data_IF_712718110692
#
_entry.id   IF_712718110692
#
_cell.length_a   1.000
_cell.length_b   1.000
_cell.length_c   1.000
_cell.angle_alpha   90.00
_cell.angle_beta   90.00
_cell.angle_gamma   90.00
#
_symmetry.space_group_name_H-M   'P 1'
#
loop_
_entity.id
_entity.type
_entity.pdbx_description
1 polymer ?
#
# COMPACT_ATOMS: atom_id res chain seq x y z
N UNK A 1 -2.31 8.55 1.01
CA UNK A 1 -3.18 6.77 1.32
C UNK A 1 -3.83 6.73 0.54
N UNK A 2 -4.45 5.86 0.33
CA UNK A 2 -5.73 5.72 -0.85
C UNK A 2 -6.95 5.06 0.00
N UNK A 3 -8.19 5.39 0.13
CA UNK A 3 -9.04 4.81 0.88
C UNK A 3 -10.33 3.58 0.09
N UNK A 4 -9.86 2.42 0.69
CA UNK A 4 -10.19 1.35 -0.21
C UNK A 4 -11.90 1.22 -0.07
N UNK A 5 -12.36 0.67 -1.53
CA UNK A 5 -13.50 0.32 -1.50
C UNK A 5 -14.41 -0.34 -0.24
N UNK A 6 -16.04 0.15 -0.26
CA UNK A 6 -16.07 -0.62 1.18
C UNK A 6 -16.75 -1.64 1.53
N UNK A 7 -16.34 -2.58 0.46
CA UNK A 7 -16.78 -3.93 0.27
C UNK A 7 -14.76 -4.28 0.08
N UNK A 8 -15.32 -6.56 0.78
CA UNK A 8 -13.85 -6.82 0.61
C UNK A 8 -12.75 -6.56 1.73
N UNK A 9 -11.51 -6.82 1.59
CA UNK A 9 -10.71 -7.11 2.35
C UNK A 9 -10.05 -5.56 2.87
N UNK A 10 -10.19 -5.41 4.12
CA UNK A 10 -9.92 -3.79 4.86
C UNK A 10 -10.71 -3.40 3.93
N UNK A 11 -12.29 -3.33 3.75
CA UNK A 11 -13.41 -2.35 3.12
C UNK A 11 -13.31 -1.02 4.24
N UNK A 12 -13.49 0.19 3.34
CA UNK A 12 -13.22 1.57 3.86
C UNK A 12 -12.06 2.03 4.73
N UNK A 13 -10.86 1.10 5.20
CA UNK A 13 -9.99 1.65 5.58
C UNK A 13 -9.14 2.53 4.69
N UNK A 14 -8.21 2.86 4.81
CA UNK A 14 -7.45 3.82 4.44
C UNK A 14 -6.05 2.63 4.17
N UNK A 15 -5.30 2.86 3.27
CA UNK A 15 -4.57 2.02 2.79
C UNK A 15 -3.46 2.44 2.25
N UNK A 16 -2.08 1.77 1.82
CA UNK A 16 -0.90 2.52 1.23
C UNK A 16 -1.57 2.14 -0.21
N UNK A 17 -1.25 3.08 -1.60
CA UNK A 17 -0.87 2.61 -3.15
C UNK A 17 -0.96 1.04 -3.06
N UNK A 18 -1.36 0.26 -4.20
CA UNK A 18 -1.33 -0.95 -4.18
C UNK A 18 -1.38 -1.15 -5.55
N UNK A 19 -0.44 -2.63 -5.73
CA UNK A 19 -0.30 -2.67 -6.99
C UNK A 19 -1.81 -4.06 -7.53
N UNK A 20 -2.36 -4.53 -8.19
CA UNK A 20 -3.08 -5.35 -8.68
C UNK A 20 -2.46 -6.80 -7.53
N UNK A 21 -3.32 -7.51 -7.18
CA UNK A 21 -3.14 -8.50 -6.25
C UNK A 21 -3.58 -9.93 -7.16
N UNK A 22 -3.12 -10.33 -7.52
CA UNK A 22 -3.30 -11.88 -7.91
C UNK A 22 -2.78 -13.26 -7.18
N UNK A 23 -3.56 -13.88 -7.52
CA UNK A 23 -3.97 -15.56 -6.83
C UNK A 23 -2.62 -15.90 -6.73
N UNK A 24 -1.96 -17.03 -5.60
CA UNK A 24 -0.63 -17.37 -6.24
C UNK A 24 -1.26 -19.06 -6.64
N UNK A 25 -0.30 -19.32 -7.18
CA UNK A 25 -0.79 -21.15 -7.19
C UNK A 25 0.27 -21.75 -6.54
N UNK A 26 0.07 -23.20 -6.07
CA UNK A 26 1.14 -23.78 -5.72
C UNK A 26 2.07 -24.00 -6.31
N UNK A 27 3.28 -24.11 -5.06
CA UNK A 27 5.19 -24.11 -5.68
C UNK A 27 5.55 -22.51 -6.51
N UNK A 28 4.54 -21.70 -6.67
CA UNK A 28 5.03 -20.25 -7.22
C UNK A 28 5.31 -19.48 -5.94
N UNK A 29 6.50 -18.44 -6.10
CA UNK A 29 6.95 -17.25 -5.28
C UNK A 29 5.99 -16.13 -5.86
N UNK A 30 5.96 -15.90 -4.49
CA UNK A 30 5.60 -14.07 -4.43
C UNK A 30 6.54 -13.10 -5.39
N UNK A 31 6.38 -13.03 -6.30
CA UNK A 31 6.88 -12.11 -7.54
C UNK A 31 6.13 -11.33 -8.24
N UNK A 32 6.63 -9.77 -8.16
CA UNK A 32 5.65 -8.72 -9.24
C UNK A 32 6.78 -8.71 -10.10
N UNK A 33 6.18 -9.41 -11.10
CA UNK A 33 6.15 -9.46 -12.63
C UNK A 33 6.23 -8.06 -13.66
N UNK A 34 4.75 -7.68 -13.19
CA UNK A 34 4.78 -6.50 -13.81
C UNK A 34 3.84 -5.55 -12.26
N UNK A 35 3.98 -4.31 -12.96
CA UNK A 35 3.33 -3.56 -11.60
C UNK A 35 2.42 -2.79 -12.65
N UNK A 36 0.71 -3.25 -11.91
CA UNK A 36 0.08 -2.69 -12.24
C UNK A 36 -0.81 -1.91 -10.85
N UNK A 37 -1.27 -0.73 -11.08
CA UNK A 37 -2.15 -0.63 -9.83
C UNK A 37 -3.42 -1.04 -9.73
N UNK A 38 -4.14 -1.29 -8.18
CA UNK A 38 -5.19 -2.16 -8.11
C UNK A 38 -6.34 -1.46 -8.44
N UNK A 39 -6.68 0.20 -8.71
CA UNK A 39 -7.37 0.99 -8.94
C UNK A 39 -6.89 2.21 -9.85
N UNK A 40 -8.17 1.83 -11.15
CA UNK A 40 -7.46 2.47 -12.28
C UNK A 40 -7.66 3.80 -11.92
N UNK A 41 -8.38 4.57 -11.42
CA UNK A 41 -8.10 5.82 -11.40
C UNK A 41 -7.03 6.56 -10.42
N UNK A 42 -6.34 5.59 -10.36
CA UNK A 42 -4.99 6.14 -9.22
C UNK A 42 -3.97 7.17 -10.57
N UNK A 43 -2.90 8.09 -9.85
CA UNK A 43 -2.24 8.21 -10.93
C UNK A 43 -1.41 7.54 -11.82
N UNK A 44 -1.26 7.38 -13.00
CA UNK A 44 -0.07 7.03 -13.82
C UNK A 44 1.40 7.33 -13.14
N UNK A 45 1.75 8.55 -12.64
CA UNK A 45 2.94 8.82 -11.89
C UNK A 45 3.48 8.32 -11.17
N UNK A 46 2.59 7.58 -10.50
CA UNK A 46 3.05 6.35 -9.44
C UNK A 46 3.75 5.41 -10.02
N UNK A 47 3.57 5.00 -11.23
CA UNK A 47 4.53 4.15 -11.97
C UNK A 47 5.76 3.72 -12.31
N UNK A 48 6.06 5.22 -12.36
CA UNK A 48 7.75 5.91 -12.42
C UNK A 48 8.41 5.84 -11.30
N UNK A 49 8.13 5.99 -10.72
CA UNK A 49 8.81 6.03 -9.59
C UNK A 49 8.64 4.64 -8.57
N UNK A 50 8.39 3.21 -9.37
CA UNK A 50 8.35 2.57 -8.74
C UNK A 50 9.59 1.71 -8.98
N UNK A 51 10.74 1.56 -9.85
CA UNK A 51 12.13 1.25 -9.77
C UNK A 51 13.05 1.77 -9.22
N UNK A 52 12.20 2.87 -9.05
CA UNK A 52 13.47 3.88 -8.45
C UNK A 52 13.24 4.21 -6.63
N UNK A 53 12.36 3.07 -6.27
CA UNK A 53 12.23 3.05 -4.97
C UNK A 53 13.53 3.34 -4.23
N UNK A 54 13.18 4.10 -2.89
CA UNK A 54 14.77 4.49 -2.38
C UNK A 54 14.71 3.12 -1.29
N UNK A 55 14.14 2.41 -0.66
CA UNK A 55 13.95 1.06 0.13
C UNK A 55 12.62 0.30 -0.45
N UNK A 56 13.49 -1.05 -0.72
CA UNK A 56 12.41 -2.09 -0.74
C UNK A 56 12.69 -2.86 0.42
N UNK A 57 11.23 -2.86 1.08
CA UNK A 57 11.40 -3.85 2.37
C UNK A 57 11.18 -5.39 2.23
N UNK A 58 11.78 -6.51 3.36
CA UNK A 58 11.36 -7.72 3.16
C UNK A 58 9.86 -7.82 2.53
N UNK A 59 9.81 -9.04 2.37
CA UNK A 59 8.27 -9.82 1.86
C UNK A 59 7.90 -9.96 3.32
N UNK A 60 6.57 -9.59 3.48
CA UNK A 60 5.68 -9.92 5.03
C UNK A 60 4.57 -10.70 4.25
N UNK A 61 4.10 -11.39 5.08
CA UNK A 61 2.99 -11.98 5.04
C UNK A 61 2.24 -11.67 6.20
N UNK A 62 0.17 -11.42 6.00
CA UNK A 62 -0.83 -11.40 6.95
C UNK A 62 -1.56 -12.36 6.64
N UNK A 63 -1.84 -13.20 7.85
CA UNK A 63 -2.42 -14.48 7.60
C UNK A 63 -4.27 -13.90 8.18
N UNK A 64 -5.52 -13.95 7.40
CA UNK A 64 -6.80 -13.60 7.77
C UNK A 64 -7.04 -15.36 8.21
N UNK A 65 -8.46 -15.49 8.68
CA UNK A 65 -9.26 -15.89 8.29
C UNK A 65 -9.11 -17.19 7.45
N UNK A 66 -9.25 -17.07 6.85
CA UNK A 66 -9.63 -17.82 5.17
C UNK A 66 -8.75 -17.74 4.00
N UNK A 67 -7.32 -16.94 4.29
CA UNK A 67 -6.83 -16.30 3.42
C UNK A 67 -5.22 -15.98 4.27
N UNK A 68 -4.58 -15.90 3.19
CA UNK A 68 -3.07 -15.69 3.25
C UNK A 68 -2.68 -14.48 2.32
N UNK A 69 -1.96 -13.50 2.93
CA UNK A 69 -1.64 -12.40 1.77
C UNK A 69 -0.28 -12.30 1.90
N UNK A 70 0.53 -12.16 0.69
CA UNK A 70 1.62 -11.79 0.78
C UNK A 70 2.35 -10.55 0.17
N UNK A 71 2.83 -9.79 0.85
CA UNK A 71 2.91 -8.34 0.31
C UNK A 71 4.50 -7.72 0.46
N UNK A 72 4.73 -6.43 -0.43
CA UNK A 72 5.83 -5.95 -0.12
C UNK A 72 6.06 -4.30 -0.55
N UNK A 73 6.57 -4.01 0.95
CA UNK A 73 6.57 -2.53 0.66
C UNK A 73 7.52 -1.92 0.10
N UNK A 74 6.98 -0.76 -0.72
CA UNK A 74 8.53 0.00 -1.04
C UNK A 74 8.04 1.26 -1.20
N UNK A 75 9.04 1.88 -0.51
CA UNK A 75 9.43 3.61 -0.07
C UNK A 75 9.62 4.20 -1.59
N UNK A 76 9.07 4.57 -1.58
CA UNK A 76 9.24 6.53 -2.74
C UNK A 76 9.11 7.55 -2.45
N UNK A 77 10.70 8.07 -2.26
CA UNK A 77 11.00 9.72 -1.78
C UNK A 77 10.40 10.27 -3.40
N UNK A 78 9.66 11.37 -2.79
CA UNK A 78 9.25 12.27 -4.03
C UNK A 78 9.51 13.62 -3.36
N UNK A 79 10.12 14.42 -4.41
CA UNK A 79 10.91 15.85 -4.40
C UNK A 79 9.41 16.36 -4.55
N UNK A 80 8.23 16.24 -5.60
CA UNK A 80 6.90 17.37 -5.32
C UNK A 80 5.77 16.38 -4.63
N UNK A 81 4.75 16.90 -4.32
CA UNK A 81 3.39 15.88 -4.29
C UNK A 81 3.01 15.83 -5.45
N UNK A 82 2.51 15.04 -6.11
CA UNK A 82 1.24 14.52 -7.51
C UNK A 82 0.71 15.48 -7.47
N UNK A 83 0.77 15.79 -8.76
CA UNK A 83 -0.48 16.70 -9.43
C UNK A 83 -1.80 16.44 -9.15
N UNK A 84 -2.16 15.35 -9.42
CA UNK A 84 -3.50 14.84 -9.79
C UNK A 84 -3.60 14.09 -8.85
N UNK A 85 -4.98 14.12 -8.03
CA UNK A 85 -5.28 13.36 -7.11
C UNK A 85 -6.54 13.11 -6.92
N UNK A 86 -7.60 11.85 -6.81
CA UNK A 86 -8.40 11.67 -6.70
C UNK A 86 -8.90 11.90 -5.34
N UNK A 87 -10.22 12.24 -5.01
CA UNK A 87 -10.99 12.19 -3.36
C UNK A 87 -10.56 10.81 -2.51
N UNK A 88 -10.28 9.59 -3.26
CA UNK A 88 -10.48 8.60 -2.65
C UNK A 88 -8.59 9.00 -2.04
N UNK A 89 -7.51 9.80 -2.86
CA UNK A 89 -6.14 9.86 -2.10
C UNK A 89 -5.70 11.20 -1.93
N UNK A 90 -4.92 10.76 -0.61
CA UNK A 90 -4.66 12.08 0.41
C UNK A 90 -3.02 11.79 0.49
N UNK A 91 -2.53 12.85 0.65
CA UNK A 91 -0.83 13.15 1.22
C UNK A 91 -1.49 13.33 2.78
N UNK A 92 -0.76 12.80 3.45
CA UNK A 92 -1.16 12.48 5.29
C UNK A 92 0.31 12.60 5.81
N UNK A 93 -0.15 13.79 6.79
CA UNK A 93 1.18 13.85 7.98
C UNK A 93 0.92 12.99 9.00
N UNK A 94 2.06 12.74 9.34
CA UNK A 94 2.67 12.06 10.52
C UNK A 94 1.17 12.21 12.13
N UNK A 95 1.37 13.60 12.27
CA UNK A 95 -0.13 13.37 12.78
C UNK A 95 -1.61 13.43 12.69
N UNK A 96 -1.98 13.32 11.43
CA UNK A 96 -3.20 13.09 10.93
C UNK A 96 -3.18 11.72 10.34
N UNK A 97 -1.89 10.88 10.37
CA UNK A 97 -2.17 9.02 10.15
C UNK A 97 -3.21 8.42 11.08
N UNK A 98 -2.45 9.59 12.07
CA UNK A 98 -3.09 8.46 13.47
C UNK A 98 -4.54 8.56 13.98
N UNK A 99 -4.95 9.78 12.91
CA UNK A 99 -6.37 9.33 12.88
C UNK A 99 -7.37 8.43 11.82
N UNK A 100 -6.45 7.93 10.86
CA UNK A 100 -7.05 7.14 10.05
C UNK A 100 -7.65 5.81 10.46
N UNK A 101 -7.99 5.30 10.11
CA UNK A 101 -8.83 3.72 10.26
C UNK A 101 -7.54 3.28 8.89
N UNK A 102 -6.48 1.84 9.51
CA UNK A 102 -5.65 1.89 8.83
C UNK A 102 -5.68 0.47 8.81
N UNK A 103 -5.49 -0.88 7.95
CA UNK A 103 -4.99 -2.01 8.29
C UNK A 103 -4.26 -2.27 9.30
N UNK A 104 -4.02 -3.48 10.29
CA UNK A 104 -2.70 -4.02 11.15
C UNK A 104 -1.45 -3.62 10.72
N UNK A 105 -1.15 -4.76 9.29
CA UNK A 105 -0.16 -4.57 9.07
C UNK A 105 0.56 -3.32 8.47
N UNK A 106 -0.35 -1.95 8.06
CA UNK A 106 0.06 -0.90 7.82
C UNK A 106 0.26 -0.40 9.06
N UNK A 107 -0.51 -0.28 9.60
CA UNK A 107 -0.46 0.53 11.10
C UNK A 107 1.25 0.14 11.81
N UNK A 108 1.49 -1.42 11.72
CA UNK A 108 2.85 -2.17 12.36
C UNK A 108 4.17 -1.13 11.49
N UNK A 109 3.85 -1.03 10.12
CA UNK A 109 4.88 -1.06 9.55
C UNK A 109 5.29 0.87 9.78
N UNK A 110 4.17 1.15 9.76
CA UNK A 110 4.25 3.08 10.48
C UNK A 110 4.52 3.24 11.72
N UNK A 111 5.04 2.39 12.68
CA UNK A 111 4.91 2.33 13.80
C UNK A 111 6.69 1.89 13.95
N UNK A 112 6.88 0.43 12.94
CA UNK A 112 8.21 0.19 13.09
C UNK A 112 8.89 0.89 12.35
N UNK A 113 9.11 1.14 10.98
CA UNK A 113 9.74 2.08 9.93
C UNK A 113 9.97 3.59 10.24
N UNK A 114 8.70 4.05 10.33
CA UNK A 114 8.46 5.55 10.60
C UNK A 114 8.22 6.27 12.29
N UNK A 115 8.05 5.01 12.88
CA UNK A 115 7.97 5.73 14.29
C UNK A 115 6.96 6.76 14.99
N UNK A 116 5.66 6.25 14.50
CA UNK A 116 4.33 6.59 14.21
C UNK A 116 3.84 5.98 15.48
N UNK A 117 3.48 7.02 16.72
CA UNK A 117 2.89 6.07 17.38
C UNK A 117 1.22 6.32 17.34
N UNK A 118 0.57 5.01 17.22
CA UNK A 118 -0.50 5.16 17.29
C UNK A 118 -1.32 4.93 18.45
#
# INVERSE_FOLDING_TARGET
>A
MVKRPPSGIWGGLWCLPESAWSKLEEGQTAQVRSFKLAYPEMPEQLFRYYDSATKVLPPQKHIFTHRVLFYQIRMIHLHQKLEQMTPEMQWVTNEKITLLGLPTPIQRFMSDYLQIIF
#
